data_IF_207942445315
#
_entry.id   IF_207942445315
#
_cell.length_a   1.000
_cell.length_b   1.000
_cell.length_c   1.000
_cell.angle_alpha   90.00
_cell.angle_beta   90.00
_cell.angle_gamma   90.00
#
_symmetry.space_group_name_H-M   'P 1'
#
loop_
_entity.id
_entity.type
_entity.pdbx_description
1 polymer ?
#
# COMPACT_ATOMS: atom_id res chain seq x y z
N UNK A 1 26.89 0.56 -2.34
CA UNK A 1 26.42 2.14 -2.66
C UNK A 1 24.96 2.61 -2.51
N UNK A 2 23.99 1.10 -2.52
CA UNK A 2 22.95 1.70 -2.73
C UNK A 2 22.12 1.83 -0.93
N UNK A 3 23.09 1.28 0.05
CA UNK A 3 22.41 1.00 1.30
C UNK A 3 22.66 2.30 1.86
N UNK A 4 23.90 3.22 1.62
CA UNK A 4 24.08 4.49 2.20
C UNK A 4 23.07 5.25 1.64
N UNK A 5 22.56 5.42 0.55
CA UNK A 5 21.70 5.94 -0.43
C UNK A 5 20.24 5.94 0.30
N UNK A 6 20.17 4.31 0.75
CA UNK A 6 18.72 4.47 1.49
C UNK A 6 18.84 4.91 2.89
N UNK A 7 19.97 4.52 3.47
CA UNK A 7 20.27 5.24 5.01
C UNK A 7 19.94 6.72 5.19
N UNK A 8 20.62 7.41 4.15
CA UNK A 8 20.47 8.97 4.29
C UNK A 8 19.04 9.46 3.58
N UNK A 9 18.35 9.09 2.71
CA UNK A 9 17.05 9.09 2.36
C UNK A 9 15.79 9.02 3.15
N UNK A 10 16.18 7.95 3.68
CA UNK A 10 15.41 7.53 5.45
C UNK A 10 15.99 8.34 6.40
N UNK A 11 17.31 9.27 6.62
CA UNK A 11 17.26 9.82 7.47
C UNK A 11 16.31 11.14 7.18
N UNK A 12 16.24 11.77 5.90
CA UNK A 12 15.62 12.81 5.71
C UNK A 12 14.27 12.84 6.05
N UNK A 13 13.82 11.58 5.50
CA UNK A 13 12.07 11.78 5.16
C UNK A 13 11.74 11.50 7.30
N UNK A 14 12.79 10.89 8.30
CA UNK A 14 12.04 11.17 9.40
C UNK A 14 12.29 12.79 9.49
N UNK A 15 13.42 13.45 9.30
CA UNK A 15 13.79 14.95 9.52
C UNK A 15 12.16 15.63 9.08
N UNK A 16 12.13 15.44 7.94
CA UNK A 16 10.98 16.00 7.20
C UNK A 16 9.53 15.66 8.07
N UNK A 17 9.22 14.54 8.62
CA UNK A 17 8.13 14.41 9.41
C UNK A 17 8.44 14.94 10.66
N UNK A 18 9.22 14.84 11.37
CA UNK A 18 9.45 15.87 12.57
C UNK A 18 9.54 16.83 12.55
N UNK A 19 9.79 17.63 11.52
CA UNK A 19 9.83 19.17 11.22
C UNK A 19 8.36 19.42 11.07
N UNK A 20 7.59 18.56 9.75
CA UNK A 20 5.84 18.88 10.25
C UNK A 20 5.24 18.90 11.51
N UNK A 21 5.61 17.74 12.37
CA UNK A 21 5.15 17.67 13.90
C UNK A 21 5.46 18.99 14.59
N UNK A 22 6.52 19.39 14.65
CA UNK A 22 6.98 20.34 15.40
C UNK A 22 6.41 21.60 15.16
N UNK A 23 6.27 21.84 13.44
CA UNK A 23 5.20 23.25 12.53
C UNK A 23 4.05 22.88 13.41
N UNK A 24 3.76 21.91 13.61
CA UNK A 24 2.22 21.39 14.19
C UNK A 24 1.82 21.83 15.52
N UNK A 25 2.98 21.45 16.74
CA UNK A 25 2.76 21.97 18.00
C UNK A 25 3.04 23.44 18.00
N UNK A 26 3.75 24.59 17.46
CA UNK A 26 4.51 25.78 16.89
C UNK A 26 2.55 25.97 16.69
N UNK A 27 2.38 25.54 15.37
CA UNK A 27 1.46 26.48 15.20
C UNK A 27 0.04 26.34 16.23
N UNK A 28 -0.60 24.74 16.92
CA UNK A 28 -1.64 24.55 17.82
C UNK A 28 -1.50 25.75 19.23
N UNK A 29 0.18 25.92 19.33
CA UNK A 29 0.68 26.80 20.64
C UNK A 29 0.21 27.80 20.34
N UNK A 30 0.56 28.84 19.53
CA UNK A 30 0.20 30.12 19.45
C UNK A 30 -1.25 30.30 19.18
N UNK A 31 -2.06 29.64 18.12
CA UNK A 31 -3.29 29.62 18.44
C UNK A 31 -3.90 29.42 19.65
N UNK A 32 -3.50 28.51 20.86
CA UNK A 32 -3.98 28.57 22.32
C UNK A 32 -3.22 30.19 22.87
N UNK A 33 -2.07 30.47 22.40
CA UNK A 33 -1.60 31.52 23.34
C UNK A 33 -2.43 33.14 23.06
N UNK A 34 -3.24 32.38 21.53
CA UNK A 34 -3.71 33.88 21.23
C UNK A 34 -4.73 33.56 21.99
N UNK A 35 -5.69 32.75 21.78
CA UNK A 35 -7.06 32.47 22.62
C UNK A 35 -6.76 32.78 24.00
N UNK A 36 -5.84 32.31 24.84
CA UNK A 36 -5.70 32.82 26.33
C UNK A 36 -5.26 34.07 26.46
N UNK A 37 -4.90 35.31 25.31
CA UNK A 37 -4.73 36.45 25.33
C UNK A 37 -5.89 37.10 25.23
N UNK A 38 -6.89 36.75 24.69
CA UNK A 38 -7.88 36.88 24.21
C UNK A 38 -9.09 37.04 26.06
N UNK A 39 -8.95 36.14 26.35
CA UNK A 39 -9.56 35.57 27.62
C UNK A 39 -8.83 36.57 28.99
N UNK A 40 -7.52 36.52 28.70
CA UNK A 40 -6.70 37.45 29.71
C UNK A 40 -7.62 39.33 29.81
N UNK A 41 -7.07 39.35 28.03
CA UNK A 41 -7.47 40.63 28.28
C UNK A 41 -8.83 41.39 28.33
N UNK A 42 -10.06 40.29 28.04
CA UNK A 42 -11.35 40.82 28.39
C UNK A 42 -11.94 39.51 28.98
N UNK A 43 -11.86 39.88 30.15
CA UNK A 43 -12.52 38.84 31.51
C UNK A 43 -13.86 38.90 31.26
N UNK A 44 -14.45 39.86 31.50
CA UNK A 44 -16.31 40.03 31.52
C UNK A 44 -16.75 39.48 30.15
N UNK A 45 -16.23 38.64 29.48
CA UNK A 45 -16.62 37.87 28.40
C UNK A 45 -16.90 36.25 29.23
N UNK A 46 -18.38 36.70 29.48
CA UNK A 46 -18.72 35.22 30.48
C UNK A 46 -19.38 34.22 29.32
N UNK A 47 -18.58 34.18 27.88
CA UNK A 47 -19.21 33.15 26.60
C UNK A 47 -18.26 31.75 26.98
N UNK A 48 -19.74 30.77 26.81
CA UNK A 48 -18.75 29.58 26.89
C UNK A 48 -18.57 29.01 26.00
N UNK A 49 -18.79 29.73 24.47
CA UNK A 49 -17.96 29.75 23.62
C UNK A 49 -16.78 29.78 23.04
N UNK A 50 -15.98 30.85 23.98
CA UNK A 50 -14.51 30.96 23.98
C UNK A 50 -14.18 29.96 24.95
N UNK A 51 -14.44 29.76 26.25
CA UNK A 51 -14.16 28.71 26.92
C UNK A 51 -13.94 27.62 26.38
N UNK A 52 -14.87 27.06 25.54
CA UNK A 52 -14.86 25.85 24.36
C UNK A 52 -13.76 26.07 23.60
N UNK A 53 -13.50 26.97 22.70
CA UNK A 53 -12.65 27.41 21.90
C UNK A 53 -10.97 27.22 22.66
N UNK A 54 -11.14 28.12 23.59
CA UNK A 54 -9.47 27.56 24.48
C UNK A 54 -9.28 26.07 24.94
N UNK A 55 -10.24 25.26 25.60
CA UNK A 55 -10.25 23.98 25.83
C UNK A 55 -9.62 23.24 24.21
N UNK A 56 -10.65 23.57 23.13
CA UNK A 56 -10.63 22.69 22.20
C UNK A 56 -8.88 23.19 21.60
N UNK A 57 -8.38 24.28 21.76
CA UNK A 57 -6.89 24.89 21.49
C UNK A 57 -6.06 23.83 21.86
N UNK A 58 -6.13 24.14 23.45
CA UNK A 58 -5.62 23.14 24.57
C UNK A 58 -5.65 21.70 23.96
N UNK A 59 -6.49 21.23 23.76
CA UNK A 59 -6.91 19.16 22.90
C UNK A 59 -5.88 19.27 21.67
N UNK A 60 -6.04 20.47 20.96
CA UNK A 60 -5.23 20.34 19.44
C UNK A 60 -3.60 20.29 19.70
N UNK A 61 -3.40 21.13 20.97
CA UNK A 61 -1.79 21.24 21.05
C UNK A 61 -1.58 20.18 21.77
N UNK A 62 -2.16 19.26 22.97
CA UNK A 62 -1.97 17.82 23.57
C UNK A 62 -2.26 16.41 22.12
N UNK A 63 -2.95 17.08 21.43
CA UNK A 63 -2.87 15.75 19.73
C UNK A 63 -1.58 15.99 19.29
N UNK A 64 -1.31 16.97 18.75
CA UNK A 64 0.21 17.43 18.30
C UNK A 64 1.39 17.34 18.82
N UNK A 65 1.47 17.19 20.09
CA UNK A 65 2.18 16.47 21.00
C UNK A 65 2.63 14.82 20.89
N UNK A 66 1.03 14.45 21.17
CA UNK A 66 1.12 13.11 21.01
C UNK A 66 1.42 12.91 19.25
N UNK A 67 1.63 13.46 18.21
CA UNK A 67 2.26 13.57 16.95
C UNK A 67 3.20 13.46 17.02
N UNK A 68 4.38 14.03 17.69
CA UNK A 68 5.31 14.41 17.82
C UNK A 68 5.95 13.06 18.76
N UNK A 69 5.32 12.84 19.74
CA UNK A 69 5.60 11.46 19.90
C UNK A 69 5.46 10.38 19.53
N UNK A 70 4.76 10.18 18.69
CA UNK A 70 4.30 8.90 17.87
C UNK A 70 5.44 8.99 16.91
N UNK A 71 5.82 10.31 16.40
CA UNK A 71 7.09 10.12 15.01
C UNK A 71 8.15 10.42 15.70
N UNK A 72 8.54 10.31 16.99
CA UNK A 72 9.71 10.10 17.17
C UNK A 72 10.08 8.73 17.92
N UNK A 73 8.82 8.02 18.60
CA UNK A 73 9.09 7.25 19.11
C UNK A 73 8.70 5.75 18.59
N UNK A 74 7.81 5.94 17.25
CA UNK A 74 7.32 4.88 16.24
C UNK A 74 8.16 5.53 15.26
N UNK A 75 9.03 4.20 15.29
CA UNK A 75 10.29 3.89 13.50
C UNK A 75 8.72 3.28 13.06
N UNK A 76 8.00 3.94 12.27
CA UNK A 76 7.67 3.67 10.92
C UNK A 76 8.85 2.93 10.10
N UNK A 77 9.07 1.90 10.77
CA UNK A 77 10.32 1.09 9.72
C UNK A 77 9.44 1.23 8.37
N UNK A 78 10.58 1.90 7.47
CA UNK A 78 10.04 1.89 6.20
C UNK A 78 9.96 0.76 5.59
N UNK A 79 10.67 -0.40 5.78
CA UNK A 79 9.82 -1.57 5.29
C UNK A 79 8.80 -1.48 5.76
N UNK A 80 8.14 -1.89 6.38
CA UNK A 80 6.07 -2.11 6.88
C UNK A 80 5.39 -0.99 6.03
N UNK A 81 5.85 -0.26 6.00
CA UNK A 81 5.06 0.73 4.66
C UNK A 81 5.70 0.20 3.12
N UNK A 82 6.91 0.26 2.79
CA UNK A 82 6.79 -0.19 1.32
C UNK A 82 6.54 -1.91 1.25
N UNK A 83 6.55 -2.80 2.15
CA UNK A 83 5.84 -4.02 2.26
C UNK A 83 4.38 -4.14 2.34
N UNK A 84 3.71 -2.90 2.96
CA UNK A 84 2.11 -2.37 2.75
C UNK A 84 1.77 -2.37 1.18
N UNK A 85 2.88 -1.00 0.87
CA UNK A 85 2.49 -0.82 -0.54
C UNK A 85 3.00 -2.02 -1.59
N UNK A 86 3.98 -2.53 -1.53
CA UNK A 86 4.17 -4.34 -2.38
C UNK A 86 3.11 -5.01 -2.00
N UNK A 87 2.53 -5.66 -1.41
CA UNK A 87 0.62 -6.04 -1.12
C UNK A 87 -0.29 -5.57 -1.34
N UNK A 88 -0.28 -4.14 -1.35
CA UNK A 88 -1.58 -3.02 -2.12
C UNK A 88 -1.29 -3.44 -3.96
N UNK A 89 0.00 -3.01 -4.54
CA UNK A 89 0.40 -3.30 -5.74
C UNK A 89 -0.17 -4.63 -6.17
N UNK A 90 0.63 -5.94 -5.42
CA UNK A 90 0.14 -7.14 -5.86
C UNK A 90 -1.35 -7.13 -5.87
N UNK A 91 -2.08 -6.86 -4.85
CA UNK A 91 -4.06 -6.95 -4.94
C UNK A 91 -4.33 -6.11 -6.04
N UNK A 92 -3.54 -5.34 -6.63
CA UNK A 92 -4.10 -4.50 -7.84
C UNK A 92 -3.92 -4.80 -8.91
N UNK A 93 -2.63 -5.75 -9.13
CA UNK A 93 -2.19 -6.33 -10.13
C UNK A 93 -3.65 -7.61 -9.91
N UNK A 94 -3.70 -8.22 -9.31
CA UNK A 94 -4.42 -9.52 -9.20
C UNK A 94 -5.60 -9.03 -9.32
N UNK A 95 -6.58 -8.10 -9.01
CA UNK A 95 -7.71 -7.38 -9.20
C UNK A 95 -7.74 -6.99 -10.63
N UNK A 96 -6.89 -6.32 -11.08
CA UNK A 96 -6.68 -6.11 -12.94
C UNK A 96 -6.86 -7.36 -13.73
N UNK A 97 -5.92 -8.63 -13.41
CA UNK A 97 -5.97 -9.47 -14.08
C UNK A 97 -7.48 -10.25 -13.87
N UNK A 98 -7.85 -10.37 -12.75
CA UNK A 98 -9.51 -10.81 -13.02
C UNK A 98 -10.35 -9.94 -13.77
N UNK A 99 -10.37 -8.85 -13.95
CA UNK A 99 -11.32 -8.31 -15.06
C UNK A 99 -11.17 -8.70 -16.28
N UNK A 100 -9.55 -8.91 -16.63
CA UNK A 100 -9.35 -9.75 -17.99
C UNK A 100 -10.15 -11.15 -17.74
N UNK A 101 -10.23 -11.66 -17.28
CA UNK A 101 -11.23 -13.40 -17.15
C UNK A 101 -12.66 -12.69 -17.18
N UNK A 102 -13.17 -11.47 -17.00
CA UNK A 102 -14.44 -11.28 -16.77
C UNK A 102 -15.17 -10.98 -17.80
N UNK A 103 -13.89 -10.33 -18.53
CA UNK A 103 -14.26 -9.68 -20.17
C UNK A 103 -14.34 -10.61 -21.35
N UNK A 104 -15.47 -11.45 -22.21
CA UNK A 104 -15.24 -11.75 -22.86
C UNK A 104 -14.42 -11.98 -23.85
N UNK A 105 -13.45 -13.00 -23.94
CA UNK A 105 -12.46 -13.02 -24.62
C UNK A 105 -12.72 -13.11 -26.28
N UNK A 106 -12.29 -12.42 -27.04
CA UNK A 106 -12.98 -12.08 -28.15
C UNK A 106 -11.92 -12.03 -28.83
N UNK A 107 -10.58 -12.12 -28.43
CA UNK A 107 -9.36 -11.39 -29.13
C UNK A 107 -8.18 -12.72 -28.26
N UNK A 108 -7.37 -13.27 -28.95
CA UNK A 108 -6.49 -13.64 -28.40
C UNK A 108 -5.85 -12.95 -27.43
N UNK A 109 -5.38 -13.33 -26.37
CA UNK A 109 -4.07 -13.02 -25.09
C UNK A 109 -2.89 -12.42 -25.59
N UNK A 110 -2.39 -13.94 -26.32
CA UNK A 110 -1.10 -14.31 -26.55
C UNK A 110 -0.93 -15.26 -27.95
N UNK A 111 0.35 -15.22 -28.46
CA UNK A 111 0.22 -15.78 -29.70
C UNK A 111 0.86 -17.42 -29.63
N UNK A 112 0.59 -18.08 -28.18
CA UNK A 112 0.98 -19.12 -28.20
C UNK A 112 -0.58 -20.57 -28.24
N UNK A 113 -0.06 -21.43 -28.69
CA UNK A 113 -1.19 -22.71 -29.00
C UNK A 113 -1.34 -23.18 -27.60
N UNK A 114 -2.37 -24.22 -27.73
CA UNK A 114 -3.29 -24.90 -26.74
C UNK A 114 -1.83 -25.18 -25.69
N UNK A 115 -0.91 -26.01 -26.33
CA UNK A 115 -0.29 -26.87 -25.49
C UNK A 115 0.68 -26.49 -24.83
N UNK A 116 1.27 -25.21 -25.62
CA UNK A 116 2.27 -24.40 -25.12
C UNK A 116 1.56 -23.24 -24.08
N UNK A 117 0.28 -22.94 -23.84
CA UNK A 117 -0.83 -22.48 -23.05
C UNK A 117 -0.63 -23.11 -22.21
N UNK A 118 -0.66 -24.74 -22.07
CA UNK A 118 -1.05 -25.97 -20.99
C UNK A 118 -0.24 -25.71 -20.08
N UNK A 119 1.68 -25.66 -20.45
CA UNK A 119 2.95 -25.74 -20.62
C UNK A 119 2.94 -24.73 -19.58
N UNK A 120 2.59 -23.45 -20.20
CA UNK A 120 2.53 -22.22 -19.15
C UNK A 120 1.99 -22.23 -18.35
N UNK A 121 0.65 -22.81 -17.67
CA UNK A 121 -0.27 -23.10 -16.88
C UNK A 121 0.50 -24.09 -15.90
N UNK A 122 0.98 -25.08 -16.16
CA UNK A 122 1.89 -25.75 -15.54
C UNK A 122 2.81 -25.20 -14.79
N UNK A 123 3.80 -24.45 -15.97
CA UNK A 123 4.71 -23.83 -14.80
C UNK A 123 4.51 -22.45 -13.96
N UNK A 124 3.56 -22.03 -14.04
CA UNK A 124 3.47 -21.18 -13.14
C UNK A 124 2.61 -20.94 -12.47
N UNK A 125 1.67 -23.00 -12.03
CA UNK A 125 1.25 -22.96 -11.14
C UNK A 125 2.08 -23.65 -10.09
N UNK A 126 3.02 -24.40 -10.92
CA UNK A 126 4.10 -24.77 -9.84
C UNK A 126 5.36 -23.50 -8.79
N UNK A 127 5.34 -22.39 -9.80
CA UNK A 127 5.78 -20.85 -9.33
C UNK A 127 5.38 -20.51 -8.22
N UNK A 128 4.00 -20.84 -8.63
CA UNK A 128 2.75 -19.98 -7.03
C UNK A 128 3.13 -20.74 -5.94
N UNK A 129 3.02 -22.44 -6.01
CA UNK A 129 3.18 -23.07 -5.28
C UNK A 129 4.28 -22.40 -4.17
N UNK A 130 5.76 -22.76 -4.49
CA UNK A 130 6.74 -22.42 -4.52
C UNK A 130 6.86 -20.63 -3.77
N UNK A 131 6.37 -19.89 -4.40
CA UNK A 131 6.16 -18.58 -3.73
C UNK A 131 5.31 -18.40 -2.20
N UNK A 132 4.22 -19.06 -2.36
CA UNK A 132 3.33 -19.60 -1.15
C UNK A 132 4.02 -20.45 0.04
N UNK A 133 4.77 -21.61 -0.42
CA UNK A 133 5.84 -21.84 0.53
C UNK A 133 6.50 -20.66 1.24
N UNK A 134 7.64 -20.04 0.05
CA UNK A 134 8.23 -19.01 1.02
C UNK A 134 7.63 -17.86 1.31
N UNK A 135 6.65 -17.66 1.19
CA UNK A 135 5.71 -16.41 1.94
C UNK A 135 5.61 -17.07 2.88
N UNK A 136 5.24 -18.09 3.44
CA UNK A 136 5.03 -18.64 4.80
C UNK A 136 6.24 -18.90 5.70
N UNK A 137 7.21 -19.57 4.98
CA UNK A 137 8.71 -19.55 5.64
C UNK A 137 8.98 -18.20 6.02
N UNK A 138 8.79 -17.52 4.99
CA UNK A 138 9.59 -15.42 5.41
C UNK A 138 8.85 -15.18 6.48
N UNK A 139 7.34 -15.30 6.43
CA UNK A 139 6.28 -14.74 7.81
C UNK A 139 6.91 -15.54 9.10
N UNK A 140 7.08 -17.05 8.85
CA UNK A 140 7.60 -17.61 10.05
C UNK A 140 9.21 -16.76 11.00
N UNK A 141 9.69 -16.45 9.85
CA UNK A 141 11.00 -16.07 10.05
C UNK A 141 11.32 -14.55 10.00
N UNK A 142 9.94 -13.98 10.37
CA UNK A 142 10.26 -12.11 10.12
C UNK A 142 11.12 -11.87 9.76
N UNK A 143 11.30 -12.59 8.41
CA UNK A 143 12.16 -12.23 7.16
C UNK A 143 11.39 -11.11 6.40
N UNK A 144 11.36 -9.55 6.43
CA UNK A 144 10.34 -9.08 5.12
C UNK A 144 11.00 -8.60 3.85
N UNK A 145 12.05 -9.06 3.76
CA UNK A 145 13.05 -8.75 2.24
C UNK A 145 12.46 -10.12 1.53
N UNK A 146 12.47 -11.30 1.78
CA UNK A 146 11.81 -12.58 1.36
C UNK A 146 10.52 -12.47 1.36
N UNK A 147 9.94 -12.13 2.41
CA UNK A 147 8.18 -11.80 2.32
C UNK A 147 8.00 -11.13 0.81
N UNK A 148 8.54 -9.77 0.44
CA UNK A 148 8.60 -9.10 -0.37
C UNK A 148 8.41 -9.95 -1.61
N UNK A 149 9.09 -10.33 -1.63
CA UNK A 149 9.93 -10.93 -3.02
C UNK A 149 9.21 -12.03 -3.89
N UNK A 150 8.77 -13.21 -2.39
CA UNK A 150 7.96 -13.86 -2.45
C UNK A 150 6.23 -13.58 -2.88
N UNK A 151 6.00 -12.50 -2.32
CA UNK A 151 4.71 -11.56 -2.41
C UNK A 151 4.76 -11.45 -4.09
N UNK A 152 5.87 -10.54 -4.66
CA UNK A 152 6.11 -10.24 -5.98
C UNK A 152 6.07 -11.58 -7.01
N UNK A 153 6.98 -12.54 -6.54
CA UNK A 153 6.78 -14.13 -7.27
C UNK A 153 5.37 -14.29 -7.74
N UNK A 154 4.64 -14.38 -6.29
CA UNK A 154 3.48 -14.96 -6.24
C UNK A 154 2.43 -14.30 -7.25
N UNK A 155 2.04 -12.81 -7.39
CA UNK A 155 1.75 -11.96 -7.86
C UNK A 155 2.22 -12.16 -9.82
N UNK A 156 3.17 -12.20 -9.70
CA UNK A 156 3.13 -12.24 -11.07
C UNK A 156 2.85 -13.98 -11.82
N UNK A 157 3.06 -14.71 -10.85
CA UNK A 157 2.75 -15.69 -11.26
C UNK A 157 0.99 -16.25 -11.69
N UNK A 158 0.39 -15.42 -10.31
CA UNK A 158 -1.00 -15.62 -10.98
C UNK A 158 -1.42 -14.46 -12.13
N UNK A 159 -0.93 -13.58 -12.59
CA UNK A 159 -1.17 -12.85 -13.44
C UNK A 159 -1.31 -13.52 -15.00
N UNK A 160 0.31 -14.32 -15.06
CA UNK A 160 0.59 -15.15 -16.26
C UNK A 160 -0.36 -15.78 -16.12
N UNK A 161 -0.74 -17.12 -15.02
CA UNK A 161 -2.10 -18.32 -14.90
C UNK A 161 -3.04 -17.42 -15.66
N UNK A 162 -3.70 -15.96 -15.44
CA UNK A 162 -4.86 -15.29 -15.72
C UNK A 162 -4.49 -15.45 -17.08
N UNK A 163 -3.50 -15.13 -18.10
CA UNK A 163 -3.70 -14.76 -19.00
C UNK A 163 -3.18 -16.00 -19.97
N UNK A 164 -2.48 -17.26 -19.43
CA UNK A 164 -2.88 -18.11 -19.96
C UNK A 164 -3.49 -18.89 -19.65
N UNK A 165 -4.91 -18.76 -18.91
CA UNK A 165 -6.18 -19.10 -18.78
C UNK A 165 -7.17 -18.42 -19.80
N UNK A 166 -7.30 -17.23 -19.82
CA UNK A 166 -7.91 -16.65 -20.83
C UNK A 166 -7.65 -17.08 -22.08
N UNK A 167 -6.42 -17.02 -22.55
CA UNK A 167 -5.72 -17.95 -24.07
C UNK A 167 -5.96 -19.23 -24.17
N UNK A 168 -5.98 -20.04 -23.29
CA UNK A 168 -7.06 -21.35 -23.25
C UNK A 168 -8.29 -21.59 -23.67
N UNK A 169 -9.27 -20.35 -22.76
CA UNK A 169 -10.47 -20.63 -23.09
C UNK A 169 -10.45 -19.86 -24.44
N UNK A 170 -10.01 -18.77 -24.79
CA UNK A 170 -10.34 -18.33 -26.36
C UNK A 170 -10.17 -19.42 -27.52
N UNK A 171 -8.77 -20.01 -27.51
CA UNK A 171 -8.58 -21.26 -28.19
C UNK A 171 -9.47 -22.34 -28.31
N UNK A 172 -10.19 -22.63 -27.32
CA UNK A 172 -11.47 -23.45 -26.63
C UNK A 172 -12.89 -22.84 -27.64
N UNK A 173 -13.04 -21.83 -27.51
CA UNK A 173 -14.11 -21.06 -28.21
C UNK A 173 -14.09 -20.95 -29.38
N UNK A 174 -12.85 -20.55 -30.22
CA UNK A 174 -13.04 -21.04 -31.42
C UNK A 174 -12.95 -21.82 -32.00
N UNK A 175 -12.18 -23.37 -31.35
CA UNK A 175 -12.15 -24.30 -31.27
C UNK A 175 -14.14 -25.39 -31.74
N UNK A 176 -14.81 -25.06 -31.14
CA UNK A 176 -16.46 -24.83 -31.12
C UNK A 176 -16.72 -24.69 -32.39
N UNK A 177 -17.94 -25.90 -32.96
CA UNK A 177 -18.47 -26.57 -34.24
C UNK A 177 -19.34 -25.02 -34.81
N UNK A 178 -19.88 -24.64 -33.66
CA UNK A 178 -20.37 -23.55 -33.90
C UNK A 178 -20.60 -22.24 -34.11
N UNK A 179 -19.07 -22.05 -33.89
CA UNK A 179 -18.15 -20.50 -33.82
C UNK A 179 -18.07 -20.27 -35.22
N UNK A 180 -18.48 -19.25 -35.40
CA UNK A 180 -18.35 -18.19 -36.62
C UNK A 180 -17.37 -17.75 -36.62
N UNK A 181 -16.21 -18.51 -37.06
CA UNK A 181 -14.64 -17.10 -37.28
C UNK A 181 -15.18 -15.78 -38.17
N UNK A 182 -15.13 -14.42 -37.18
CA UNK A 182 -15.38 -13.20 -38.01
C UNK A 182 -14.39 -12.57 -38.12
#
# INVERSE_FOLDING_TARGET
NGIYFINHQQEDDKRSRLLVSLKNVHSSSNQFLERAKTISIEPTINDNDVKYQLANAAKAVTESINDVITACLVPKSPTTTIERSECDNAIHDMETSKTLLQQSVLQPCSNLTYFETLDNVVENSKRLGEAMTHIASASKNTNHELFIQAIQDASKAVCNLTESSAQASYLIGVSEVTSTKG
#
